data_IF_590331959206
#
_entry.id   IF_590331959206
#
_cell.length_a   1.000
_cell.length_b   1.000
_cell.length_c   1.000
_cell.angle_alpha   90.00
_cell.angle_beta   90.00
_cell.angle_gamma   90.00
#
_symmetry.space_group_name_H-M   'P 1'
#
loop_
_entity.id
_entity.type
_entity.pdbx_description
1 polymer ?
#
# COMPACT_ATOMS: atom_id res chain seq x y z
N UNK A 1 13.10 -33.68 -15.66
CA UNK A 1 13.02 -31.73 -16.02
C UNK A 1 11.65 -31.60 -16.91
N UNK A 2 10.60 -30.93 -15.77
CA UNK A 2 9.46 -30.36 -16.22
C UNK A 2 9.22 -29.17 -15.00
N UNK A 3 9.55 -28.00 -16.13
CA UNK A 3 9.05 -26.91 -15.25
C UNK A 3 7.89 -26.44 -15.13
N UNK A 4 7.62 -26.31 -13.91
CA UNK A 4 6.42 -25.98 -13.23
C UNK A 4 6.55 -24.17 -13.35
N UNK A 5 5.51 -23.71 -14.11
CA UNK A 5 5.98 -22.46 -14.23
C UNK A 5 4.67 -22.01 -13.44
N UNK A 6 4.31 -22.23 -11.94
CA UNK A 6 3.52 -21.28 -11.29
C UNK A 6 3.35 -20.04 -11.30
N UNK A 7 2.93 -19.31 -12.67
CA UNK A 7 2.14 -18.19 -12.96
C UNK A 7 0.37 -18.10 -12.42
N UNK A 8 0.56 -18.00 -11.12
CA UNK A 8 -0.37 -18.20 -10.40
C UNK A 8 -1.38 -17.19 -11.05
N UNK A 9 -2.36 -16.85 -12.04
CA UNK A 9 -3.02 -15.67 -12.77
C UNK A 9 -3.99 -15.73 -11.02
N UNK A 10 -4.20 -14.39 -10.76
CA UNK A 10 -4.80 -14.05 -9.58
C UNK A 10 -5.83 -12.89 -10.47
N UNK A 11 -6.43 -13.51 -10.87
CA UNK A 11 -7.72 -13.32 -12.19
C UNK A 11 -8.94 -12.78 -11.60
N UNK A 12 -8.93 -13.22 -10.04
CA UNK A 12 -10.19 -13.07 -9.20
C UNK A 12 -10.12 -12.97 -8.17
N UNK A 13 -10.09 -12.08 -7.40
CA UNK A 13 -9.99 -12.13 -5.86
C UNK A 13 -10.51 -11.01 -5.09
N UNK A 14 -11.91 -10.47 -4.60
CA UNK A 14 -11.70 -8.88 -4.51
C UNK A 14 -11.17 -8.75 -3.28
N UNK A 15 -10.05 -8.16 -3.53
CA UNK A 15 -9.17 -7.31 -2.34
C UNK A 15 -8.10 -8.33 -2.13
N UNK A 16 -6.91 -7.72 -3.28
CA UNK A 16 -5.56 -8.27 -3.69
C UNK A 16 -4.51 -8.12 -2.20
N UNK A 17 -5.10 -6.95 -1.47
CA UNK A 17 -4.17 -6.27 -0.27
C UNK A 17 -5.60 -6.79 0.80
N UNK A 18 -5.01 -6.51 1.80
CA UNK A 18 -5.69 -6.03 3.64
C UNK A 18 -5.56 -4.68 3.90
N UNK A 19 -4.20 -4.36 3.33
CA UNK A 19 -4.31 -2.92 3.73
C UNK A 19 -3.99 -2.03 2.28
N UNK A 20 -4.51 -1.09 2.01
CA UNK A 20 -4.03 -0.61 0.77
C UNK A 20 -4.05 0.93 0.78
N UNK A 21 -2.84 1.56 0.99
CA UNK A 21 -3.05 2.94 0.54
C UNK A 21 -2.65 3.28 -0.86
N UNK A 22 -3.20 4.14 -1.65
CA UNK A 22 -3.09 5.10 -2.76
C UNK A 22 -2.85 6.32 -2.98
N UNK A 23 -1.28 6.95 -3.80
CA UNK A 23 -1.18 7.96 -3.78
C UNK A 23 -1.48 8.83 -2.16
N UNK A 24 -1.48 8.45 -0.93
CA UNK A 24 -1.88 9.17 0.16
C UNK A 24 -0.50 10.14 0.96
N UNK A 25 -1.33 11.28 0.55
CA UNK A 25 -0.63 12.71 1.38
C UNK A 25 -1.53 12.88 2.92
N UNK A 26 -0.50 13.00 3.72
CA UNK A 26 -1.00 13.80 5.17
C UNK A 26 -0.21 14.95 5.57
N UNK A 27 -0.65 15.91 5.95
CA UNK A 27 -0.84 17.19 6.14
C UNK A 27 -1.32 17.77 7.02
N UNK A 28 -0.72 18.46 8.18
CA UNK A 28 -1.25 18.97 10.04
C UNK A 28 -0.36 20.41 9.77
N UNK A 29 -1.52 21.47 10.01
CA UNK A 29 -1.22 22.99 10.21
C UNK A 29 0.26 22.69 11.40
N UNK A 30 1.20 23.58 11.00
CA UNK A 30 1.71 24.31 11.91
C UNK A 30 1.05 25.62 13.40
N UNK A 31 1.54 25.53 14.39
CA UNK A 31 1.12 27.05 14.91
C UNK A 31 0.91 28.01 13.99
N UNK A 32 1.57 28.42 13.36
CA UNK A 32 1.38 29.40 12.53
C UNK A 32 0.42 29.44 11.22
N UNK A 33 -0.27 28.10 10.83
CA UNK A 33 -1.50 27.86 10.27
C UNK A 33 -0.64 27.81 8.85
N UNK A 34 0.94 27.26 9.13
CA UNK A 34 1.57 26.80 7.87
C UNK A 34 1.04 25.25 7.49
N UNK A 35 0.83 24.94 6.26
CA UNK A 35 0.76 23.69 5.75
C UNK A 35 2.38 22.78 6.04
N UNK A 36 2.60 21.80 7.32
CA UNK A 36 3.42 20.80 7.33
C UNK A 36 3.38 19.17 6.45
N UNK A 37 3.53 18.68 5.46
CA UNK A 37 3.69 17.76 4.39
C UNK A 37 4.63 16.49 5.76
N UNK A 38 3.70 15.55 6.11
CA UNK A 38 4.26 14.43 7.42
C UNK A 38 4.66 13.25 6.44
N UNK A 39 3.62 13.03 5.24
CA UNK A 39 3.94 12.41 4.33
C UNK A 39 3.37 12.56 2.79
N UNK A 40 4.03 12.05 1.90
CA UNK A 40 3.89 12.72 0.65
C UNK A 40 3.31 11.74 -0.49
N UNK A 41 2.86 11.58 -1.33
CA UNK A 41 2.26 10.58 -2.28
C UNK A 41 2.82 9.14 -1.93
N UNK A 42 2.41 8.63 -0.87
CA UNK A 42 2.77 6.94 -0.77
C UNK A 42 1.69 6.28 -1.01
N UNK A 43 2.28 5.22 -1.85
CA UNK A 43 1.93 3.58 -2.05
C UNK A 43 2.21 2.50 -1.10
N UNK A 44 1.56 1.86 -0.69
CA UNK A 44 1.45 0.70 0.57
C UNK A 44 0.36 -0.41 0.15
N UNK A 45 0.85 -1.24 0.19
CA UNK A 45 -0.23 -2.41 -0.13
C UNK A 45 0.56 -3.71 1.32
N UNK A 46 -0.54 -4.16 1.81
CA UNK A 46 -0.20 -5.24 3.05
C UNK A 46 -1.33 -6.50 2.24
N UNK A 47 -0.58 -7.55 1.94
CA UNK A 47 -0.98 -8.68 2.18
C UNK A 47 -1.77 -9.37 3.57
N UNK A 48 -2.80 -9.63 3.67
CA UNK A 48 -3.02 -10.71 4.65
C UNK A 48 -2.57 -11.73 5.41
N UNK A 49 -2.14 -10.86 6.70
CA UNK A 49 -1.32 -11.62 8.02
C UNK A 49 -0.16 -11.22 7.61
N UNK A 50 0.22 -10.29 6.95
CA UNK A 50 1.44 -9.59 6.64
C UNK A 50 1.90 -9.12 7.93
N UNK A 51 3.24 -9.25 8.71
CA UNK A 51 4.01 -7.93 9.22
C UNK A 51 4.70 -7.22 8.69
N UNK A 52 4.24 -6.07 9.32
CA UNK A 52 5.21 -4.83 8.33
C UNK A 52 5.50 -3.84 9.58
N UNK A 53 6.86 -3.32 8.95
CA UNK A 53 7.68 -2.75 10.35
C UNK A 53 8.22 -1.67 10.01
#
# INVERSE_FOLDING_TARGET
MKDVSTGTQHASDRGTYAIELRNATKRFLTPTGQAYTAIRDINLSVAPGEFVA
#
